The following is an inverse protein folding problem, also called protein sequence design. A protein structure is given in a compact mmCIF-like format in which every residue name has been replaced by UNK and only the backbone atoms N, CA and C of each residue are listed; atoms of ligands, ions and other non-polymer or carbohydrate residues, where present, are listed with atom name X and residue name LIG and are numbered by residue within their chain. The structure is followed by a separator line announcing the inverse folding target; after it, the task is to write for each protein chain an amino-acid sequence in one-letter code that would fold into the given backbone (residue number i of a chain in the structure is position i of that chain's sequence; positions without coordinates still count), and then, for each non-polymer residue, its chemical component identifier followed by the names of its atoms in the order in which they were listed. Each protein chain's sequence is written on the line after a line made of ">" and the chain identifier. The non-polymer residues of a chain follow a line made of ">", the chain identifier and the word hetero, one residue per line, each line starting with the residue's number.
data_IF_667663793114
#
_entry.id   IF_667663793114
#
_cell.length_a   1.000
_cell.length_b   1.000
_cell.length_c   1.000
_cell.angle_alpha   90.00
_cell.angle_beta   90.00
_cell.angle_gamma   90.00
#
_symmetry.space_group_name_H-M   'P 1'
#
loop_
_entity.id
_entity.type
_entity.pdbx_description
1 polymer ?
#
# COMPACT_ATOMS: atom_id res chain seq x y z
N UNK A 1 -2.04 5.57 -8.33
CA UNK A 1 -3.23 5.98 -9.02
C UNK A 1 -3.53 7.35 -8.28
N UNK A 2 -4.75 7.72 -8.14
CA UNK A 2 -5.48 8.89 -7.58
C UNK A 2 -6.30 7.92 -6.30
N UNK A 3 -6.65 6.54 -6.29
CA UNK A 3 -6.88 6.33 -5.09
C UNK A 3 -6.05 6.34 -3.43
N UNK A 4 -4.86 6.82 -3.93
CA UNK A 4 -4.15 6.99 -2.71
C UNK A 4 -4.57 8.06 -2.04
N UNK A 5 -5.44 9.26 -2.47
CA UNK A 5 -5.76 10.30 -1.52
C UNK A 5 -6.33 9.62 -0.30
N UNK A 6 -7.67 8.96 -0.47
CA UNK A 6 -8.26 8.73 0.89
C UNK A 6 -7.34 7.62 2.09
N UNK A 7 -6.57 6.94 1.68
CA UNK A 7 -5.87 6.30 2.14
C UNK A 7 -4.61 7.12 2.88
N UNK A 8 -4.14 7.87 2.54
CA UNK A 8 -3.44 9.09 2.81
C UNK A 8 -3.94 10.03 4.05
N UNK A 9 -4.96 10.37 3.77
CA UNK A 9 -6.04 10.53 4.95
C UNK A 9 -6.05 9.75 5.87
N UNK A 10 -6.08 8.65 6.01
CA UNK A 10 -6.42 7.44 7.11
C UNK A 10 -5.19 7.19 7.68
N UNK A 11 -4.08 7.17 7.05
CA UNK A 11 -2.79 6.78 7.73
C UNK A 11 -2.36 8.24 8.51
N UNK A 12 -2.68 9.54 7.60
CA UNK A 12 -2.28 10.95 8.79
C UNK A 12 -2.97 11.02 9.70
N UNK A 13 -3.90 10.52 9.63
CA UNK A 13 -5.21 10.74 10.61
C UNK A 13 -4.95 10.45 12.28
N UNK A 14 -3.75 9.27 12.34
CA UNK A 14 -3.47 8.69 13.54
C UNK A 14 -4.53 7.72 13.96
N UNK A 15 -5.65 7.60 13.41
CA UNK A 15 -6.42 6.62 13.72
C UNK A 15 -6.58 5.31 13.85
N UNK A 16 -5.94 4.97 12.56
CA UNK A 16 -5.16 3.58 12.98
C UNK A 16 -4.93 2.82 13.60
N UNK A 17 -4.09 3.61 14.84
CA UNK A 17 -4.12 3.00 15.94
C UNK A 17 -2.73 2.16 15.03
N UNK A 18 -1.53 2.50 14.23
CA UNK A 18 -0.97 1.98 13.28
C UNK A 18 0.60 2.64 14.00
N UNK A 19 2.06 1.64 14.18
CA UNK A 19 2.58 1.90 14.82
C UNK A 19 4.02 0.93 14.57
N UNK A 20 5.00 1.23 14.22
CA UNK A 20 6.49 0.92 13.96
C UNK A 20 6.60 -0.56 14.71
N UNK A 21 7.18 -1.54 13.99
CA UNK A 21 7.15 -3.17 14.47
C UNK A 21 7.83 -3.42 15.88
N UNK A 22 7.25 -3.91 16.79
CA UNK A 22 7.40 -3.90 17.83
C UNK A 22 6.98 -2.85 19.22
N UNK A 23 6.34 -1.95 18.87
CA UNK A 23 6.37 -0.67 19.53
C UNK A 23 4.55 -0.86 19.67
N UNK A 24 3.97 -1.74 20.09
CA UNK A 24 2.69 -2.52 20.27
C UNK A 24 1.12 -1.65 20.03
N UNK A 25 1.44 -0.89 18.74
CA UNK A 25 0.74 -0.71 17.82
C UNK A 25 -0.16 -1.82 16.71
N UNK A 26 -0.92 -1.45 15.88
CA UNK A 26 -1.17 -2.35 15.07
C UNK A 26 -0.18 -1.85 13.47
N UNK A 27 0.15 -3.16 12.99
CA UNK A 27 0.76 -3.43 11.78
C UNK A 27 -0.42 -3.05 10.86
N UNK A 28 0.31 -2.00 9.24
CA UNK A 28 -0.36 -1.92 8.54
C UNK A 28 0.79 -2.25 6.89
N UNK A 29 0.14 -2.59 6.16
CA UNK A 29 0.52 -2.71 4.62
C UNK A 29 -0.19 -1.96 3.55
N UNK A 30 0.70 -0.90 2.67
CA UNK A 30 -0.01 -0.28 1.84
C UNK A 30 0.49 -1.03 0.21
N UNK A 31 -0.80 -1.60 -0.21
CA UNK A 31 -0.16 -1.99 -1.83
C UNK A 31 -0.32 -0.90 -2.44
N UNK A 32 0.40 -0.62 -3.24
CA UNK A 32 0.40 1.21 -4.09
C UNK A 32 0.48 1.03 -5.31
N UNK A 33 -0.26 0.73 -6.36
CA UNK A 33 -0.88 0.43 -7.67
C UNK A 33 -0.04 1.92 -8.30
N UNK A 34 0.79 1.94 -9.38
CA UNK A 34 1.05 3.07 -10.25
C UNK A 34 1.64 2.25 -11.93
N UNK A 35 1.45 3.22 -12.63
CA UNK A 35 1.37 2.67 -13.92
C UNK A 35 2.97 2.73 -14.10
N UNK A 36 3.52 4.00 -13.85
CA UNK A 36 4.89 4.00 -13.73
C UNK A 36 5.86 4.93 -12.56
N UNK A 37 6.91 4.89 -12.54
CA UNK A 37 7.58 4.92 -11.59
C UNK A 37 7.84 6.71 -10.95
N UNK A 38 7.78 7.65 -12.47
CA UNK A 38 7.58 8.81 -12.29
C UNK A 38 6.49 9.66 -12.13
N UNK A 39 5.40 8.94 -12.27
CA UNK A 39 4.31 10.07 -12.03
C UNK A 39 3.65 8.94 -11.00
N UNK A 40 4.49 8.71 -9.50
CA UNK A 40 3.86 8.26 -8.50
C UNK A 40 3.42 9.42 -7.04
N UNK A 41 2.20 9.82 -7.07
CA UNK A 41 1.61 10.59 -6.14
C UNK A 41 2.09 10.52 -5.01
N UNK A 42 2.57 11.19 -4.44
CA UNK A 42 2.97 11.11 -2.72
C UNK A 42 4.14 10.61 -2.43
N UNK A 43 5.05 9.96 -3.44
CA UNK A 43 6.13 9.38 -3.24
C UNK A 43 7.31 9.93 -2.11
N UNK A 44 7.09 10.89 -1.86
CA UNK A 44 8.08 11.41 -1.02
C UNK A 44 7.37 11.57 0.22
N UNK A 45 6.66 10.77 0.62
CA UNK A 45 6.10 10.76 1.69
C UNK A 45 5.55 9.15 2.11
N UNK A 46 6.57 8.24 1.64
CA UNK A 46 6.62 7.23 1.84
C UNK A 46 7.31 6.72 2.88
N UNK A 47 8.58 7.34 3.13
CA UNK A 47 9.60 7.29 4.18
C UNK A 47 8.93 7.71 5.48
N UNK A 48 7.88 9.18 5.71
CA UNK A 48 7.09 9.12 6.42
C UNK A 48 5.82 8.32 7.20
N UNK A 49 5.96 7.50 6.00
CA UNK A 49 4.60 6.77 6.66
C UNK A 49 5.43 5.16 6.80
N UNK A 50 6.64 4.53 6.50
CA UNK A 50 7.42 3.83 7.12
C UNK A 50 7.69 4.64 8.32
N UNK A 51 8.27 5.05 8.92
CA UNK A 51 8.29 5.57 10.16
C UNK A 51 7.43 5.37 10.71
N UNK A 52 5.67 5.85 10.74
CA UNK A 52 4.73 5.42 11.50
C UNK A 52 4.15 4.25 11.38
N UNK A 53 5.09 3.02 10.51
CA UNK A 53 4.94 1.85 10.96
C UNK A 53 4.31 1.31 9.97
N UNK A 54 4.02 1.86 8.49
CA UNK A 54 3.15 1.54 7.72
C UNK A 54 4.20 1.14 6.71
N UNK A 55 4.57 -0.15 5.92
CA UNK A 55 4.62 -1.46 5.02
C UNK A 55 5.04 -0.54 3.78
N UNK A 56 5.26 0.37 3.13
CA UNK A 56 4.51 0.75 1.67
C UNK A 56 5.44 -0.05 0.16
N UNK A 57 4.35 -1.01 -0.55
CA UNK A 57 4.66 -1.78 -1.43
C UNK A 57 4.52 -1.28 -2.62
N UNK A 58 5.35 -0.33 -3.09
CA UNK A 58 4.91 -0.31 -4.53
C UNK A 58 4.73 -0.74 -5.50
N UNK A 59 3.94 -0.96 -6.33
CA UNK A 59 3.60 -2.33 -7.34
C UNK A 59 3.40 -1.32 -8.49
N UNK A 60 4.46 -1.72 -9.77
CA UNK A 60 4.44 -1.18 -10.87
C UNK A 60 3.98 -1.96 -11.94
N UNK A 61 3.14 -1.61 -12.88
CA UNK A 61 2.40 -1.84 -14.38
C UNK A 61 3.15 -2.13 -15.28
N UNK A 62 3.68 -1.24 -15.86
CA UNK A 62 4.58 -1.17 -16.56
C UNK A 62 6.29 -0.88 -16.18
N UNK A 63 6.69 -1.57 -15.61
CA UNK A 63 8.03 -0.97 -15.04
C UNK A 63 9.31 -0.80 -15.85
N UNK A 64 9.95 -0.05 -15.73
CA UNK A 64 11.13 0.94 -16.30
C UNK A 64 12.52 -0.76 -16.42
N UNK A 65 13.22 -0.67 -17.01
CA UNK A 65 14.82 -1.47 -16.88
C UNK A 65 14.96 -1.50 -15.62
N UNK A 66 15.03 -0.32 -14.76
CA UNK A 66 15.54 -0.11 -13.27
C UNK A 66 14.92 -0.56 -12.08
N UNK A 67 13.87 -0.95 -12.75
CA UNK A 67 12.70 -1.12 -11.56
C UNK A 67 13.20 -2.87 -10.73
N UNK A 68 13.25 -2.82 -9.96
CA UNK A 68 14.04 -3.44 -8.79
C UNK A 68 12.26 -4.08 -7.74
N UNK A 69 11.78 -3.74 -7.83
CA UNK A 69 10.32 -3.60 -6.85
C UNK A 69 9.47 -4.41 -7.47
N UNK A 70 8.32 -4.24 -6.74
CA UNK A 70 7.14 -5.23 -7.48
C UNK A 70 6.35 -5.17 -8.91
N UNK A 71 6.12 -5.54 -9.68
CA UNK A 71 5.53 -5.68 -10.66
C UNK A 71 3.93 -5.93 -11.07
N UNK A 72 3.31 -5.39 -11.90
CA UNK A 72 1.53 -6.27 -12.53
C UNK A 72 1.36 -5.30 -11.57
N UNK A 73 -0.10 -6.13 -11.07
CA UNK A 73 -1.10 -5.48 -10.36
C UNK A 73 -1.14 -5.61 -8.89
N UNK A 74 -1.63 -4.75 -8.15
CA UNK A 74 -1.75 -4.90 -6.09
C UNK A 74 -2.38 -6.36 -6.06
N UNK A 75 -3.14 -6.59 -6.77
CA UNK A 75 -3.99 -8.16 -6.21
C UNK A 75 -3.04 -9.44 -6.18
N UNK A 76 -2.37 -9.01 -7.46
CA UNK A 76 -1.11 -9.84 -7.58
C UNK A 76 -0.27 -10.01 -6.47
N UNK A 77 0.19 -8.97 -6.03
CA UNK A 77 1.40 -9.10 -5.00
C UNK A 77 0.69 -8.98 -3.69
N UNK A 78 -0.54 -8.85 -3.27
CA UNK A 78 -1.52 -9.13 -2.28
C UNK A 78 -1.62 -10.47 -2.08
N UNK A 79 -2.06 -10.96 -2.98
CA UNK A 79 -2.66 -12.86 -3.24
C UNK A 79 -0.94 -13.70 -2.83
N UNK A 80 0.45 -13.09 -3.60
CA UNK A 80 1.38 -13.40 -3.20
C UNK A 80 2.15 -13.88 -1.51
N UNK A 81 1.78 -12.40 -0.84
CA UNK A 81 2.09 -11.78 0.43
C UNK A 81 0.88 -12.27 1.08
N UNK A 82 -0.05 -12.94 0.96
CA UNK A 82 -0.95 -13.58 1.45
C UNK A 82 -1.61 -12.93 2.68
N UNK A 83 -2.62 -12.54 3.66
CA UNK A 83 -2.91 -12.22 4.87
C UNK A 83 -3.16 -13.28 5.72
N UNK A 84 -1.87 -13.35 6.85
CA UNK A 84 -1.82 -13.92 7.54
C UNK A 84 -2.75 -14.60 8.52
N UNK A 85 -3.94 -13.44 9.29
CA UNK A 85 -4.78 -13.73 10.29
C UNK A 85 -5.90 -12.51 9.62
N UNK A 86 -6.94 -13.52 8.58
CA UNK A 86 -7.83 -12.73 7.92
C UNK A 86 -8.66 -12.45 9.06
N UNK A 87 -9.20 -13.02 9.61
CA UNK A 87 -10.19 -13.16 10.86
C UNK A 87 -10.03 -11.29 12.10
N UNK A 88 -8.97 -10.90 11.97
CA UNK A 88 -7.95 -9.66 12.62
C UNK A 88 -7.46 -8.62 11.50
N UNK A 89 -7.64 -9.07 10.50
CA UNK A 89 -7.10 -7.83 9.76
C UNK A 89 -8.50 -7.03 9.02
N UNK A 90 -8.48 -6.03 8.95
CA UNK A 90 -9.23 -5.08 7.99
C UNK A 90 -8.52 -4.64 6.70
N UNK A 91 -9.64 -4.55 5.89
CA UNK A 91 -8.98 -3.96 4.54
C UNK A 91 -9.31 -2.65 4.22
N UNK A 92 -8.42 -1.72 3.64
CA UNK A 92 -8.88 -0.65 3.15
C UNK A 92 -8.77 0.05 1.39
N UNK A 93 -9.88 -0.06 1.03
CA UNK A 93 -9.29 0.06 -0.39
C UNK A 93 -9.95 1.02 -1.29
N UNK A 94 -9.17 1.50 -2.00
CA UNK A 94 -9.55 2.64 -2.63
C UNK A 94 -8.58 2.82 -4.25
N UNK A 95 -9.41 2.66 -5.55
CA UNK A 95 -9.08 2.28 -6.74
C UNK A 95 -10.20 2.19 -7.97
N UNK A 96 -9.89 1.91 -9.65
CA UNK A 96 -10.84 1.61 -9.93
C UNK A 96 -11.74 -0.08 -9.38
N UNK A 97 -12.48 0.43 -10.16
CA UNK A 97 -13.88 -0.78 -10.01
C UNK A 97 -13.58 -2.32 -10.40
N UNK A 98 -12.72 -2.45 -11.00
CA UNK A 98 -11.75 -4.23 -11.84
C UNK A 98 -10.40 -4.16 -10.61
N UNK A 99 -10.06 -3.34 -9.92
CA UNK A 99 -8.94 -3.41 -8.74
C UNK A 99 -9.93 -3.97 -7.36
N UNK A 100 -10.94 -3.60 -7.34
CA UNK A 100 -11.45 -3.62 -6.06
C UNK A 100 -12.24 -4.98 -6.11
N UNK A 101 -13.07 -5.17 -6.86
CA UNK A 101 -13.64 -6.38 -7.56
C UNK A 101 -12.68 -8.01 -7.14
N UNK A 102 -11.22 -7.33 -7.36
CA UNK A 102 -10.28 -8.71 -7.47
C UNK A 102 -9.69 -8.88 -6.33
N UNK A 103 -9.76 -8.41 -5.21
CA UNK A 103 -8.96 -8.40 -3.92
C UNK A 103 -10.37 -8.87 -3.27
#
# INVERSE_FOLDING_TARGET
>A
GSGIAPIRSAIESGQLGVSAPGQGGRTARLYYGVRNVGDTPYANKFLEWEERGVEVVPVVSQPGEEWDGRSGYVQNALEEDGVPIPRNSGALMCGVNGMTDAV
#
